data_IF_937176221925
#
_entry.id   IF_937176221925
#
_cell.length_a   1.000
_cell.length_b   1.000
_cell.length_c   1.000
_cell.angle_alpha   90.00
_cell.angle_beta   90.00
_cell.angle_gamma   90.00
#
_symmetry.space_group_name_H-M   'P 1'
#
loop_
_entity.id
_entity.type
_entity.pdbx_description
1 polymer ?
#
# COMPACT_ATOMS: atom_id res chain seq x y z
N UNK A 1 -51.33 -4.44 -28.99
CA UNK A 1 -50.14 -5.10 -28.19
C UNK A 1 -49.46 -5.30 -27.13
N UNK A 2 -49.55 -5.18 -26.43
CA UNK A 2 -49.07 -5.04 -25.11
C UNK A 2 -48.14 -5.34 -24.78
N UNK A 3 -47.05 -3.94 -24.28
CA UNK A 3 -45.71 -4.37 -23.33
C UNK A 3 -45.66 -3.50 -22.28
N UNK A 4 -46.13 -4.82 -20.95
CA UNK A 4 -46.05 -4.25 -19.83
C UNK A 4 -44.63 -4.42 -19.49
N UNK A 5 -44.11 -3.16 -18.71
CA UNK A 5 -42.67 -2.78 -17.72
C UNK A 5 -42.85 -3.03 -16.65
N UNK A 6 -42.26 -4.06 -15.81
CA UNK A 6 -42.57 -4.76 -14.56
C UNK A 6 -41.26 -3.66 -13.90
N UNK A 7 -41.55 -2.60 -12.92
CA UNK A 7 -41.09 -1.98 -12.37
C UNK A 7 -41.15 -2.44 -10.96
N UNK A 8 -39.78 -3.21 -10.52
CA UNK A 8 -40.02 -3.44 -8.93
C UNK A 8 -39.57 -2.71 -8.22
N UNK A 9 -40.60 -2.15 -6.58
CA UNK A 9 -40.15 -1.31 -6.01
C UNK A 9 -39.80 -2.10 -4.61
N UNK A 10 -39.13 -2.10 -4.15
CA UNK A 10 -38.38 -2.55 -3.07
C UNK A 10 -36.99 -1.58 -2.68
N UNK A 11 -38.24 -0.93 -1.52
CA UNK A 11 -37.48 0.36 -0.31
C UNK A 11 -38.62 1.28 0.02
N UNK A 12 -39.21 0.41 0.93
CA UNK A 12 -39.80 0.89 2.19
C UNK A 12 -39.22 0.39 3.16
N UNK A 13 -39.10 1.29 4.66
CA UNK A 13 -39.21 0.92 6.48
C UNK A 13 -38.21 0.49 6.50
N UNK A 14 -37.01 1.09 7.63
CA UNK A 14 -36.13 0.88 8.47
C UNK A 14 -36.01 2.31 9.40
N UNK A 15 -37.15 2.49 10.23
CA UNK A 15 -37.00 3.03 11.66
C UNK A 15 -37.26 1.71 12.32
N UNK A 16 -36.42 1.58 13.09
CA UNK A 16 -36.09 2.55 14.38
C UNK A 16 -36.75 2.09 15.82
N UNK A 17 -35.74 1.54 16.81
CA UNK A 17 -35.92 1.65 17.79
C UNK A 17 -35.17 0.31 18.68
N UNK A 18 -34.09 0.74 19.77
CA UNK A 18 -33.26 0.24 20.83
C UNK A 18 -34.48 -0.96 21.64
N UNK A 19 -33.60 -1.58 22.47
CA UNK A 19 -33.27 -1.81 23.60
C UNK A 19 -33.82 -3.30 24.20
N UNK A 20 -32.33 -3.54 25.00
CA UNK A 20 -32.13 -4.12 26.54
C UNK A 20 -31.84 -5.68 27.13
N UNK A 21 -31.14 -6.50 27.80
CA UNK A 21 -31.06 -7.04 28.63
C UNK A 21 -31.17 -8.71 28.57
N UNK A 22 -30.42 -9.57 28.66
CA UNK A 22 -29.45 -9.71 29.95
C UNK A 22 -28.85 -11.16 29.59
N UNK A 23 -28.38 -11.30 30.46
CA UNK A 23 -27.44 -13.00 31.49
C UNK A 23 -27.72 -14.08 31.17
N UNK A 24 -26.51 -15.11 30.43
CA UNK A 24 -25.78 -16.04 31.59
C UNK A 24 -27.23 -17.28 31.49
N UNK A 25 -26.44 -18.43 30.96
CA UNK A 25 -26.18 -20.14 31.87
C UNK A 25 -27.04 -21.11 30.08
N UNK A 26 -25.96 -21.59 29.85
CA UNK A 26 -25.30 -23.12 30.37
C UNK A 26 -26.46 -24.25 30.15
N UNK A 27 -25.85 -25.11 29.76
CA UNK A 27 -26.22 -26.70 29.94
C UNK A 27 -27.64 -27.23 28.93
N UNK A 28 -26.57 -28.14 28.33
CA UNK A 28 -27.62 -28.97 27.31
C UNK A 28 -28.01 -30.25 28.11
N UNK A 29 -29.64 -31.01 28.56
CA UNK A 29 -29.68 -32.10 28.02
C UNK A 29 -30.72 -32.41 27.04
N UNK A 30 -30.35 -33.22 26.08
CA UNK A 30 -30.91 -34.27 25.20
C UNK A 30 -32.29 -34.55 25.85
N UNK A 31 -33.38 -34.24 25.33
CA UNK A 31 -35.57 -34.97 24.86
C UNK A 31 -36.24 -35.20 24.05
N UNK A 32 -35.53 -36.45 23.67
CA UNK A 32 -37.22 -36.68 22.31
C UNK A 32 -38.07 -36.64 22.67
N UNK A 33 -39.17 -36.92 21.95
CA UNK A 33 -40.70 -36.93 22.26
C UNK A 33 -41.23 -35.52 22.26
N UNK A 34 -42.65 -35.59 21.62
CA UNK A 34 -43.09 -34.34 21.82
C UNK A 34 -43.95 -33.96 20.55
N UNK A 35 -44.56 -34.81 19.77
CA UNK A 35 -45.08 -34.64 18.49
C UNK A 35 -46.17 -33.37 18.96
N UNK A 36 -45.86 -32.17 18.58
CA UNK A 36 -47.11 -31.07 18.75
C UNK A 36 -47.28 -30.47 17.11
N UNK A 37 -48.10 -30.71 16.49
CA UNK A 37 -48.86 -30.08 15.31
C UNK A 37 -48.14 -28.50 14.83
N UNK A 38 -47.46 -28.48 14.85
CA UNK A 38 -46.97 -27.33 13.80
C UNK A 38 -47.87 -26.84 12.58
N UNK A 39 -48.91 -26.66 12.57
CA UNK A 39 -49.45 -25.79 11.54
C UNK A 39 -48.53 -25.09 11.05
N UNK A 40 -47.92 -25.84 9.71
CA UNK A 40 -47.55 -24.72 8.39
C UNK A 40 -47.69 -23.97 8.20
N UNK A 41 -46.94 -22.75 8.74
CA UNK A 41 -46.66 -22.05 8.18
C UNK A 41 -46.18 -21.80 6.71
N UNK A 42 -47.31 -21.56 5.60
CA UNK A 42 -47.10 -21.92 4.23
C UNK A 42 -46.10 -21.35 3.46
N UNK A 43 -44.74 -21.65 4.17
CA UNK A 43 -43.80 -20.52 3.05
C UNK A 43 -43.56 -21.85 1.52
N UNK A 44 -44.17 -21.76 0.68
CA UNK A 44 -43.77 -22.25 -0.41
C UNK A 44 -42.51 -23.16 -0.49
N UNK A 45 -42.09 -24.16 -0.73
CA UNK A 45 -40.59 -24.53 -0.66
C UNK A 45 -40.29 -23.84 -1.74
N UNK A 46 -39.17 -22.87 -1.33
CA UNK A 46 -38.56 -22.08 -2.00
C UNK A 46 -37.33 -22.47 -3.09
N UNK A 47 -37.90 -22.39 -4.18
CA UNK A 47 -36.72 -23.34 -5.49
C UNK A 47 -35.00 -22.65 -4.93
N UNK A 48 -34.49 -23.73 -4.95
CA UNK A 48 -32.84 -24.13 -4.36
C UNK A 48 -32.57 -22.66 -5.36
N UNK A 49 -31.57 -21.84 -5.28
CA UNK A 49 -30.97 -21.23 -5.97
C UNK A 49 -30.15 -21.58 -7.10
N UNK A 50 -30.43 -21.12 -8.12
CA UNK A 50 -30.23 -21.74 -9.67
C UNK A 50 -28.18 -21.20 -9.73
N UNK A 51 -27.79 -21.73 -9.75
CA UNK A 51 -25.81 -21.70 -10.33
C UNK A 51 -26.18 -21.19 -11.36
N UNK A 52 -25.40 -19.64 -10.96
CA UNK A 52 -24.80 -18.93 -12.33
C UNK A 52 -23.45 -19.43 -12.73
N UNK A 53 -23.74 -19.75 -14.10
CA UNK A 53 -22.27 -19.86 -14.63
C UNK A 53 -20.86 -19.33 -14.36
N UNK A 54 -21.09 -18.02 -14.15
CA UNK A 54 -19.99 -17.27 -13.40
C UNK A 54 -19.86 -17.47 -12.52
N UNK A 55 -20.25 -18.28 -11.28
CA UNK A 55 -20.00 -18.42 -9.64
C UNK A 55 -19.01 -18.63 -9.61
N UNK A 56 -18.24 -18.19 -8.44
CA UNK A 56 -17.08 -18.98 -7.62
C UNK A 56 -17.36 -20.15 -7.78
N UNK A 57 -16.39 -20.96 -7.66
CA UNK A 57 -16.18 -22.25 -7.47
C UNK A 57 -15.21 -22.35 -6.95
N UNK A 58 -14.98 -23.79 -5.93
CA UNK A 58 -13.26 -24.42 -5.60
C UNK A 58 -13.22 -25.07 -6.44
N UNK A 59 -12.88 -24.92 -7.72
CA UNK A 59 -12.48 -25.66 -8.64
C UNK A 59 -11.05 -26.61 -7.35
N UNK A 60 -11.10 -28.05 -8.23
CA UNK A 60 -10.60 -29.02 -7.06
C UNK A 60 -8.91 -28.94 -7.40
N UNK A 61 -7.98 -29.38 -6.33
CA UNK A 61 -6.53 -29.49 -5.87
C UNK A 61 -6.17 -30.34 -7.34
N UNK A 62 -6.23 -30.38 -8.50
CA UNK A 62 -5.67 -31.23 -9.16
C UNK A 62 -4.51 -30.88 -10.25
N UNK A 63 -4.22 -29.65 -9.91
CA UNK A 63 -3.10 -28.41 -10.35
C UNK A 63 -1.68 -29.54 -9.76
N UNK A 64 -0.54 -28.98 -10.64
CA UNK A 64 0.70 -28.87 -10.08
C UNK A 64 0.81 -28.53 -8.86
N UNK A 65 1.12 -28.96 -8.14
CA UNK A 65 1.95 -28.46 -6.53
C UNK A 65 2.66 -26.78 -7.05
N UNK A 66 3.71 -26.71 -8.44
CA UNK A 66 4.28 -25.85 -8.51
C UNK A 66 3.70 -24.94 -9.45
N UNK A 67 2.33 -25.14 -9.97
CA UNK A 67 1.80 -24.37 -10.67
C UNK A 67 1.41 -22.79 -10.53
N UNK A 68 1.20 -21.63 -11.67
CA UNK A 68 1.37 -20.38 -11.22
C UNK A 68 -0.07 -20.40 -10.00
N UNK A 69 -0.50 -21.05 -10.39
CA UNK A 69 -2.08 -20.58 -9.89
C UNK A 69 -2.14 -20.80 -8.56
N UNK A 70 -1.34 -22.23 -8.28
CA UNK A 70 -1.51 -22.65 -6.85
C UNK A 70 -0.14 -21.68 -6.40
N UNK A 71 0.47 -21.17 -6.62
CA UNK A 71 1.64 -20.07 -5.87
C UNK A 71 0.74 -18.98 -5.69
N UNK A 72 -0.08 -18.28 -6.79
CA UNK A 72 -0.55 -17.07 -6.58
C UNK A 72 -1.55 -17.11 -5.01
N UNK A 73 -2.58 -18.84 -5.35
CA UNK A 73 -3.46 -18.61 -4.04
C UNK A 73 -2.85 -18.41 -2.88
N UNK A 74 -1.78 -19.74 -2.69
CA UNK A 74 -1.38 -19.66 -1.59
C UNK A 74 -0.51 -18.68 -1.18
N UNK A 75 0.27 -17.90 -1.84
CA UNK A 75 0.88 -16.52 -1.39
C UNK A 75 -0.20 -15.20 -1.08
N UNK A 76 -0.78 -15.33 -2.06
CA UNK A 76 -1.90 -14.16 -1.58
C UNK A 76 -2.93 -14.60 -0.13
N UNK A 77 -3.18 -16.10 0.32
CA UNK A 77 -3.44 -16.56 1.36
C UNK A 77 -2.56 -16.22 2.50
N UNK A 78 -1.25 -15.98 2.19
CA UNK A 78 -0.11 -15.68 3.48
C UNK A 78 -0.32 -14.16 3.45
N UNK A 79 -0.05 -13.61 2.34
CA UNK A 79 -0.07 -11.89 2.43
C UNK A 79 -1.20 -11.18 2.84
N UNK A 80 -2.56 -12.45 2.96
CA UNK A 80 -3.89 -11.76 3.75
C UNK A 80 -4.00 -12.08 4.85
N UNK A 81 -2.73 -13.08 5.73
CA UNK A 81 -2.64 -13.07 7.03
C UNK A 81 -1.09 -12.70 8.00
N UNK A 82 -0.89 -11.72 6.94
CA UNK A 82 0.54 -11.17 7.21
C UNK A 82 -0.04 -10.38 8.31
N UNK A 83 0.51 -10.08 9.40
CA UNK A 83 0.56 -9.13 10.47
C UNK A 83 1.93 -8.93 11.63
N UNK A 84 1.40 -8.35 12.22
CA UNK A 84 3.10 -7.89 13.49
C UNK A 84 3.17 -9.44 13.87
N UNK A 85 2.36 -9.52 14.31
CA UNK A 85 2.53 -11.00 15.47
C UNK A 85 2.62 -12.26 14.76
N UNK A 86 1.85 -12.34 13.65
CA UNK A 86 2.47 -13.63 12.42
C UNK A 86 3.38 -13.42 11.34
N UNK A 87 4.19 -12.39 11.53
CA UNK A 87 5.17 -11.84 10.68
C UNK A 87 6.27 -12.71 10.35
N UNK A 88 7.20 -13.49 11.66
CA UNK A 88 8.20 -14.18 11.36
C UNK A 88 7.32 -15.63 10.58
N UNK A 89 6.61 -16.59 11.32
CA UNK A 89 5.95 -17.76 10.37
C UNK A 89 5.50 -17.47 9.18
N UNK A 90 4.79 -16.16 8.63
CA UNK A 90 4.13 -15.94 7.21
C UNK A 90 5.52 -15.56 6.60
N UNK A 91 6.03 -14.80 6.64
CA UNK A 91 7.44 -14.48 6.28
C UNK A 91 8.49 -15.46 5.70
N UNK A 92 7.97 -16.53 6.56
CA UNK A 92 9.40 -17.78 6.71
C UNK A 92 8.64 -18.86 5.46
N UNK A 93 7.08 -19.15 5.48
CA UNK A 93 6.47 -19.72 4.62
C UNK A 93 6.59 -18.81 3.02
N UNK A 94 6.31 -17.59 2.91
CA UNK A 94 6.67 -17.04 1.62
C UNK A 94 7.67 -17.38 0.79
N UNK A 95 8.65 -17.28 1.72
CA UNK A 95 10.41 -17.05 1.29
C UNK A 95 10.62 -18.92 1.15
N UNK A 96 9.52 -19.85 1.46
CA UNK A 96 9.98 -21.45 1.19
C UNK A 96 9.51 -21.02 -0.24
N UNK A 97 8.08 -20.77 -0.17
CA UNK A 97 7.70 -20.33 -1.51
C UNK A 97 8.65 -19.63 -2.85
N UNK A 98 9.01 -18.79 -2.66
CA UNK A 98 10.36 -18.34 -3.31
C UNK A 98 11.16 -19.08 -3.41
N UNK A 99 11.94 -19.87 -2.65
CA UNK A 99 12.61 -20.74 -2.74
C UNK A 99 12.72 -22.06 -3.60
N UNK A 100 11.04 -22.11 -3.84
CA UNK A 100 11.16 -23.59 -5.16
C UNK A 100 11.53 -22.79 -6.33
N UNK A 101 11.51 -21.75 -6.57
CA UNK A 101 12.28 -20.81 -7.92
C UNK A 101 13.76 -21.34 -8.13
N UNK A 102 14.45 -22.31 -7.03
CA UNK A 102 15.58 -23.32 -7.37
C UNK A 102 15.60 -24.59 -8.13
N UNK A 103 14.39 -24.80 -8.60
CA UNK A 103 14.00 -25.47 -9.41
C UNK A 103 13.76 -25.35 -11.03
N UNK A 104 13.53 -23.44 -10.77
CA UNK A 104 13.52 -23.18 -12.22
C UNK A 104 15.01 -22.75 -12.46
N UNK A 105 14.74 -22.11 -13.80
CA UNK A 105 15.66 -21.50 -14.89
C UNK A 105 15.60 -20.10 -14.57
N UNK A 106 14.63 -19.46 -14.76
CA UNK A 106 13.95 -18.31 -15.44
C UNK A 106 13.37 -17.25 -14.03
N UNK A 107 13.15 -18.14 -12.88
CA UNK A 107 13.52 -17.52 -11.44
C UNK A 107 11.70 -16.92 -11.53
N UNK A 108 10.66 -17.61 -12.34
CA UNK A 108 9.29 -17.06 -12.60
C UNK A 108 8.35 -17.54 -11.21
N UNK A 109 8.83 -18.25 -10.42
CA UNK A 109 7.94 -18.30 -9.12
C UNK A 109 8.51 -17.24 -8.55
N UNK A 110 9.63 -16.94 -8.48
CA UNK A 110 9.96 -15.53 -7.39
C UNK A 110 9.74 -14.22 -8.04
N UNK A 111 9.71 -14.08 -9.19
CA UNK A 111 8.50 -12.80 -10.20
C UNK A 111 7.41 -12.79 -9.87
N UNK A 112 6.88 -13.39 -9.29
CA UNK A 112 5.28 -14.03 -9.34
C UNK A 112 5.18 -13.99 -7.64
N UNK A 113 5.86 -14.22 -7.05
CA UNK A 113 6.04 -13.69 -5.70
C UNK A 113 6.50 -12.64 -4.82
N UNK A 114 7.17 -11.72 -5.95
CA UNK A 114 7.27 -10.10 -5.70
C UNK A 114 6.61 -9.32 -6.20
N UNK A 115 5.76 -9.70 -7.48
CA UNK A 115 4.96 -9.00 -8.11
C UNK A 115 3.68 -9.24 -6.93
N UNK A 116 3.21 -10.18 -6.68
CA UNK A 116 1.88 -10.20 -5.60
C UNK A 116 2.30 -9.68 -3.64
N UNK A 117 3.45 -9.62 -3.24
CA UNK A 117 3.99 -8.67 -2.53
C UNK A 117 3.71 -7.55 -2.82
N UNK A 118 4.23 -6.73 -3.80
CA UNK A 118 4.14 -5.57 -4.21
C UNK A 118 2.92 -4.88 -4.45
N UNK A 119 1.95 -5.92 -5.14
CA UNK A 119 0.11 -5.53 -5.38
C UNK A 119 -0.14 -5.26 -3.92
N UNK A 120 -0.34 -6.24 -3.46
CA UNK A 120 -0.73 -5.75 -1.88
C UNK A 120 -0.17 -4.66 -1.16
N UNK A 121 1.71 -4.42 -1.09
CA UNK A 121 1.82 -3.17 -0.56
C UNK A 121 1.26 -2.21 -1.22
N UNK A 122 1.24 -1.96 -2.68
CA UNK A 122 0.21 -0.38 -2.77
C UNK A 122 -1.12 -0.54 -2.72
N UNK A 123 -1.92 -1.42 -2.63
CA UNK A 123 -3.12 -1.27 -1.93
C UNK A 123 -3.23 -1.23 -0.56
N UNK A 124 -2.36 -1.75 0.20
CA UNK A 124 -1.99 -1.79 1.80
C UNK A 124 -0.96 -0.44 2.03
N UNK A 125 -1.16 0.49 1.73
CA UNK A 125 0.28 1.45 2.02
C UNK A 125 -0.20 1.66 3.31
N UNK A 126 -1.13 1.63 4.76
CA UNK A 126 -0.47 1.56 5.87
C UNK A 126 0.45 0.77 6.60
N UNK A 127 0.70 -0.77 6.26
CA UNK A 127 1.12 -1.64 6.30
C UNK A 127 2.94 -1.49 5.05
N UNK A 128 2.79 -0.84 4.74
CA UNK A 128 4.41 -0.38 3.89
C UNK A 128 5.31 -1.06 4.61
N UNK A 129 5.74 -0.27 5.67
CA UNK A 129 6.92 -0.59 6.63
C UNK A 129 7.00 -2.49 6.49
N UNK A 130 5.43 -2.94 7.18
CA UNK A 130 5.95 -4.69 7.23
C UNK A 130 6.39 -5.10 5.78
N UNK A 131 5.72 -4.68 4.73
CA UNK A 131 6.03 -5.33 3.51
C UNK A 131 7.48 -5.25 3.04
N UNK A 132 8.35 -4.05 3.72
CA UNK A 132 9.25 -3.73 3.00
C UNK A 132 10.12 -4.32 3.90
N UNK A 133 9.97 -4.38 5.47
CA UNK A 133 10.78 -5.62 6.29
C UNK A 133 10.76 -6.96 5.32
N UNK A 134 9.58 -7.06 5.30
CA UNK A 134 9.29 -8.92 4.22
C UNK A 134 10.28 -8.64 3.30
N UNK A 135 10.51 -7.73 2.08
CA UNK A 135 11.23 -7.81 1.40
C UNK A 135 12.77 -7.89 1.93
N UNK A 136 13.10 -6.97 2.77
CA UNK A 136 14.31 -7.44 3.40
C UNK A 136 14.72 -9.10 3.57
N UNK A 137 13.27 -9.21 4.72
CA UNK A 137 14.02 -10.61 5.31
C UNK A 137 14.16 -11.66 3.53
N UNK A 138 13.14 -11.64 2.64
CA UNK A 138 13.61 -12.06 1.44
C UNK A 138 14.72 -12.33 0.88
N UNK A 139 15.70 -10.87 0.52
CA UNK A 139 16.59 -10.29 0.44
C UNK A 139 17.40 -11.01 1.10
N UNK A 140 17.97 -11.33 2.21
CA UNK A 140 18.49 -12.20 3.26
C UNK A 140 18.58 -13.45 3.07
N UNK A 141 17.41 -14.29 2.74
CA UNK A 141 17.20 -15.88 3.20
C UNK A 141 16.75 -16.67 1.89
N UNK A 142 16.57 -15.93 0.64
CA UNK A 142 16.66 -16.24 -0.50
C UNK A 142 17.92 -17.33 -0.74
N UNK A 143 17.58 -18.90 -1.50
CA UNK A 143 18.33 -19.69 -1.51
C UNK A 143 19.42 -19.62 -2.65
N UNK A 144 21.15 -18.63 -2.05
CA UNK A 144 22.01 -19.14 -3.21
C UNK A 144 21.85 -19.89 -4.30
N UNK A 145 20.89 -20.75 -4.56
CA UNK A 145 20.96 -21.67 -5.69
C UNK A 145 19.78 -21.29 -6.80
N UNK A 146 19.25 -20.02 -6.08
CA UNK A 146 18.36 -19.69 -6.80
C UNK A 146 18.81 -18.58 -8.03
N UNK A 147 18.72 -18.89 -9.39
CA UNK A 147 18.83 -18.34 -10.31
C UNK A 147 18.80 -17.96 -11.67
N UNK A 148 18.16 -17.08 -12.60
CA UNK A 148 17.97 -16.62 -13.52
C UNK A 148 19.15 -16.88 -14.73
N UNK A 149 19.02 -17.84 -15.55
CA UNK A 149 19.51 -17.40 -17.04
C UNK A 149 19.49 -16.74 -17.80
N UNK A 150 18.60 -15.82 -17.95
CA UNK A 150 18.39 -14.34 -18.22
C UNK A 150 18.93 -13.42 -17.91
N UNK A 151 19.52 -13.40 -16.62
CA UNK A 151 20.05 -12.29 -15.94
C UNK A 151 21.49 -12.50 -15.41
N UNK A 152 22.21 -11.55 -16.17
CA UNK A 152 23.65 -11.84 -16.29
C UNK A 152 23.97 -10.25 -15.29
N UNK A 153 25.57 -10.31 -14.40
CA UNK A 153 25.87 -8.92 -13.99
C UNK A 153 26.75 -8.68 -15.75
N UNK A 154 27.65 -7.56 -15.19
CA UNK A 154 27.78 -6.81 -15.89
C UNK A 154 29.31 -7.56 -16.35
N UNK A 155 29.86 -8.40 -15.88
CA UNK A 155 30.97 -9.83 -16.07
C UNK A 155 30.49 -10.83 -16.86
N UNK A 156 29.51 -11.15 -16.79
CA UNK A 156 28.54 -12.13 -17.74
C UNK A 156 28.14 -13.11 -16.89
N UNK A 157 28.75 -13.34 -14.80
CA UNK A 157 28.09 -14.28 -14.62
C UNK A 157 26.75 -13.92 -14.13
N UNK A 158 26.12 -15.50 -13.71
CA UNK A 158 24.35 -15.12 -13.38
C UNK A 158 24.85 -14.40 -12.05
N UNK A 159 23.38 -13.79 -11.74
CA UNK A 159 23.25 -13.19 -10.55
C UNK A 159 21.91 -14.47 -9.63
N UNK A 160 22.87 -14.19 -8.43
CA UNK A 160 22.48 -15.27 -7.88
C UNK A 160 21.41 -15.02 -6.41
N UNK A 161 20.63 -15.85 -5.65
CA UNK A 161 20.24 -15.53 -4.23
C UNK A 161 19.21 -14.14 -4.52
N UNK A 162 20.07 -13.74 -2.77
CA UNK A 162 19.55 -12.28 -3.03
C UNK A 162 20.00 -11.17 -3.50
N UNK A 163 20.69 -11.36 -4.12
CA UNK A 163 21.22 -9.90 -5.20
C UNK A 163 20.37 -9.94 -6.41
N UNK A 164 19.85 -11.53 -6.80
CA UNK A 164 18.79 -11.28 -7.89
C UNK A 164 17.42 -10.88 -7.32
N UNK A 165 17.42 -11.11 -6.04
CA UNK A 165 16.34 -10.37 -5.25
C UNK A 165 15.96 -8.94 -5.62
N UNK A 166 16.91 -8.37 -5.41
CA UNK A 166 17.41 -7.21 -5.21
C UNK A 166 17.15 -6.58 -6.71
N UNK A 167 17.83 -6.86 -7.70
CA UNK A 167 17.84 -7.02 -8.87
C UNK A 167 16.27 -6.42 -9.76
N UNK A 168 15.55 -7.88 -9.18
CA UNK A 168 13.80 -7.59 -9.52
C UNK A 168 13.11 -6.84 -8.97
N UNK A 169 13.53 -6.68 -8.07
CA UNK A 169 12.94 -5.24 -7.21
C UNK A 169 13.17 -4.26 -7.38
N UNK A 170 13.99 -4.17 -7.75
CA UNK A 170 14.52 -2.48 -8.66
C UNK A 170 13.77 -2.34 -9.68
N UNK A 171 14.55 -3.25 -10.45
CA UNK A 171 13.13 -3.25 -11.94
C UNK A 171 11.95 -3.61 -12.06
N UNK A 172 11.26 -4.18 -10.98
CA UNK A 172 9.78 -3.87 -10.58
C UNK A 172 9.54 -2.42 -9.94
N UNK A 173 10.26 -2.19 -8.85
CA UNK A 173 10.36 -0.30 -8.24
C UNK A 173 10.05 -0.09 -9.85
N UNK A 174 10.66 0.25 -11.07
CA UNK A 174 11.11 1.38 -11.95
C UNK A 174 9.65 0.87 -13.02
N UNK A 175 9.43 -0.51 -13.30
CA UNK A 175 8.16 -0.50 -13.88
C UNK A 175 6.81 -0.23 -13.47
N UNK A 176 6.61 -0.12 -12.08
CA UNK A 176 5.08 -0.09 -11.59
C UNK A 176 5.10 1.53 -11.19
N UNK A 177 6.35 2.08 -10.53
CA UNK A 177 6.51 3.66 -11.00
C UNK A 177 5.79 4.24 -12.34
N UNK A 178 6.57 3.72 -13.23
CA UNK A 178 6.27 4.37 -15.06
C UNK A 178 4.81 3.61 -15.15
N UNK A 179 4.67 2.65 -14.93
CA UNK A 179 3.19 2.05 -15.19
C UNK A 179 1.86 2.63 -14.19
N UNK A 180 2.04 2.84 -12.69
CA UNK A 180 1.41 3.24 -11.93
C UNK A 180 1.22 4.60 -12.28
N UNK A 181 2.09 5.50 -12.46
CA UNK A 181 1.42 6.59 -12.91
C UNK A 181 0.74 7.13 -14.06
N UNK A 182 1.31 6.63 -15.25
CA UNK A 182 1.18 6.15 -16.54
C UNK A 182 -0.49 5.63 -16.69
N UNK A 183 -1.29 5.04 -15.68
CA UNK A 183 -2.56 4.75 -15.50
C UNK A 183 -2.79 5.75 -14.74
N UNK A 184 -2.61 6.37 -13.55
CA UNK A 184 -3.29 7.09 -13.14
C UNK A 184 -3.53 8.60 -13.75
N UNK A 185 -2.74 9.09 -14.08
CA UNK A 185 -2.96 10.15 -15.42
C UNK A 185 -3.82 9.98 -16.59
N UNK A 186 -3.89 8.62 -17.05
CA UNK A 186 -4.76 8.26 -17.96
C UNK A 186 -6.37 8.03 -17.43
N UNK A 187 -6.57 7.63 -16.08
CA UNK A 187 -7.59 7.69 -15.55
C UNK A 187 -8.30 8.88 -15.45
N UNK A 188 -7.57 9.96 -15.03
CA UNK A 188 -7.94 11.32 -14.18
C UNK A 188 -7.83 11.86 -15.40
N UNK A 189 -7.41 11.87 -16.73
CA UNK A 189 -8.02 12.56 -17.79
C UNK A 189 -8.93 11.92 -18.73
N UNK A 190 -9.26 10.54 -18.35
CA UNK A 190 -10.79 10.14 -18.82
C UNK A 190 -11.66 10.35 -17.71
N UNK A 191 -11.31 11.02 -16.64
CA UNK A 191 -12.55 10.69 -15.79
C UNK A 191 -12.81 12.85 -16.27
N UNK A 192 -11.83 13.87 -16.26
CA UNK A 192 -12.01 14.71 -16.55
C UNK A 192 -12.69 14.99 -17.69
N UNK A 193 -12.43 14.63 -19.48
CA UNK A 193 -13.45 14.27 -19.87
C UNK A 193 -14.52 14.06 -19.95
N UNK A 194 -15.18 13.02 -19.30
CA UNK A 194 -16.34 12.34 -19.22
C UNK A 194 -16.95 13.60 -17.92
N UNK A 195 -16.00 14.37 -17.58
CA UNK A 195 -16.76 15.34 -16.47
C UNK A 195 -17.03 16.17 -17.23
N UNK A 196 -16.42 16.92 -18.25
CA UNK A 196 -16.94 17.62 -18.98
C UNK A 196 -17.95 17.29 -20.17
N UNK A 197 -17.55 15.95 -20.50
CA UNK A 197 -18.86 15.77 -21.61
C UNK A 197 -20.76 15.84 -20.87
N UNK A 198 -20.61 15.39 -19.57
CA UNK A 198 -21.70 15.70 -18.98
C UNK A 198 -21.90 16.96 -18.46
N UNK A 199 -20.92 18.12 -18.12
CA UNK A 199 -21.22 19.30 -18.36
C UNK A 199 -22.09 20.12 -19.42
N UNK A 200 -21.61 19.35 -20.60
CA UNK A 200 -22.12 20.11 -22.03
C UNK A 200 -23.20 19.41 -22.59
N UNK A 201 -23.98 18.21 -21.85
CA UNK A 201 -25.35 17.33 -22.22
C UNK A 201 -26.09 18.02 -21.06
N UNK A 202 -26.44 18.70 -19.83
CA UNK A 202 -26.48 19.94 -19.32
C UNK A 202 -27.49 18.36 -17.68
N UNK A 203 -26.44 17.13 -18.00
CA UNK A 203 -26.90 16.60 -16.52
C UNK A 203 -25.61 17.15 -15.75
N UNK A 204 -26.45 18.39 -15.12
CA UNK A 204 -25.61 18.76 -13.89
C UNK A 204 -26.18 17.89 -12.40
N UNK A 205 -25.87 16.48 -12.26
CA UNK A 205 -25.82 16.36 -10.91
C UNK A 205 -24.53 16.21 -10.49
N UNK A 206 -23.65 17.08 -10.14
CA UNK A 206 -22.30 16.87 -9.61
C UNK A 206 -22.12 15.11 -8.83
N UNK A 207 -23.44 14.81 -8.04
CA UNK A 207 -23.54 13.32 -7.58
C UNK A 207 -23.04 12.67 -8.57
N UNK A 208 -23.94 12.73 -9.72
CA UNK A 208 -23.42 11.29 -11.12
C UNK A 208 -21.78 10.89 -11.39
N UNK A 209 -21.23 12.07 -11.38
CA UNK A 209 -20.09 12.24 -11.75
C UNK A 209 -19.31 11.60 -10.98
N UNK A 210 -19.07 12.03 -9.09
CA UNK A 210 -18.68 11.50 -8.17
C UNK A 210 -18.83 9.74 -8.44
N UNK A 211 -20.04 9.52 -8.94
CA UNK A 211 -20.32 7.69 -8.85
C UNK A 211 -19.88 7.41 -9.95
N UNK A 212 -19.36 7.46 -10.80
CA UNK A 212 -18.90 7.35 -12.31
C UNK A 212 -17.94 5.97 -11.90
N UNK A 213 -17.89 5.40 -12.50
CA UNK A 213 -17.09 4.14 -12.90
C UNK A 213 -15.57 4.56 -12.99
N UNK A 214 -15.15 5.58 -13.98
CA UNK A 214 -14.01 6.03 -14.21
C UNK A 214 -13.64 6.87 -12.50
N UNK A 215 -14.62 7.64 -12.33
CA UNK A 215 -13.61 8.48 -11.45
C UNK A 215 -13.57 7.42 -9.81
N UNK A 216 -13.74 6.11 -9.80
CA UNK A 216 -13.61 4.93 -9.13
C UNK A 216 -12.22 4.66 -9.22
N UNK A 217 -12.15 4.48 -11.01
CA UNK A 217 -10.95 3.71 -11.32
C UNK A 217 -9.82 4.92 -11.04
N UNK A 218 -10.04 6.29 -11.48
CA UNK A 218 -8.55 7.32 -10.75
C UNK A 218 -8.30 7.28 -9.50
N UNK A 219 -9.23 7.19 -8.40
CA UNK A 219 -9.24 7.31 -7.10
C UNK A 219 -8.19 6.00 -6.39
N UNK A 220 -8.59 5.05 -7.23
CA UNK A 220 -7.95 3.69 -6.95
C UNK A 220 -6.82 4.07 -7.59
N UNK A 221 -6.12 4.55 -8.81
CA UNK A 221 -5.36 4.35 -9.25
C UNK A 221 -4.54 5.50 -8.59
N UNK A 222 -4.66 6.62 -7.88
CA UNK A 222 -3.85 7.16 -7.50
C UNK A 222 -3.56 7.37 -6.45
N UNK A 223 -4.35 6.09 -5.33
CA UNK A 223 -4.41 5.65 -3.92
C UNK A 223 -3.30 4.73 -4.32
N UNK A 224 -3.33 3.77 -5.32
CA UNK A 224 -2.27 2.81 -5.53
C UNK A 224 -0.50 3.42 -5.74
N UNK A 225 -0.92 4.23 -6.48
CA UNK A 225 0.46 5.68 -7.04
C UNK A 225 0.90 5.98 -5.72
N UNK A 226 0.04 6.59 -4.68
CA UNK A 226 1.07 7.11 -3.98
C UNK A 226 1.46 6.17 -2.67
N UNK A 227 0.65 4.99 -2.71
CA UNK A 227 0.73 3.77 -1.75
C UNK A 227 2.20 3.30 -2.41
N UNK A 228 2.42 3.10 -3.49
CA UNK A 228 3.79 2.78 -4.36
C UNK A 228 4.92 3.47 -4.06
N UNK A 229 5.10 4.77 -3.88
CA UNK A 229 5.63 6.08 -3.32
C UNK A 229 6.16 5.72 -1.58
N UNK A 230 4.60 5.42 -1.26
CA UNK A 230 4.85 5.79 0.61
C UNK A 230 6.02 4.19 0.52
N UNK A 231 5.70 2.69 -0.07
CA UNK A 231 6.17 1.79 -0.30
C UNK A 231 7.55 1.59 -0.66
N UNK A 232 7.83 2.43 -1.55
CA UNK A 232 9.48 2.78 -2.61
C UNK A 232 10.39 3.55 -1.11
N UNK A 233 9.56 4.38 -0.52
CA UNK A 233 10.15 4.90 0.85
C UNK A 233 10.86 4.10 1.80
N UNK A 234 9.86 3.16 2.17
CA UNK A 234 10.48 2.06 2.82
C UNK A 234 11.37 0.91 2.75
N UNK A 235 11.29 0.89 1.57
CA UNK A 235 12.15 -0.04 0.40
C UNK A 235 13.76 0.66 0.48
N UNK A 236 13.67 1.83 0.60
CA UNK A 236 15.21 2.94 0.38
C UNK A 236 15.70 3.03 1.69
N UNK A 237 14.58 2.98 3.01
CA UNK A 237 15.18 3.11 4.07
C UNK A 237 15.76 2.07 4.12
N UNK A 238 15.65 0.90 3.75
CA UNK A 238 16.75 -0.39 4.26
C UNK A 238 17.26 -0.95 3.42
N UNK A 239 17.82 0.12 2.37
CA UNK A 239 19.11 0.26 1.44
C UNK A 239 18.88 -0.72 0.30
N UNK A 240 17.53 -1.39 0.51
CA UNK A 240 17.06 -1.83 -1.24
C UNK A 240 17.05 -1.51 -2.06
N UNK A 241 17.21 -0.34 -2.60
CA UNK A 241 16.36 1.06 -3.66
C UNK A 241 17.90 1.59 -3.57
N UNK A 242 18.01 2.67 -5.06
CA UNK A 242 18.65 3.19 -5.52
C UNK A 242 18.50 4.84 -5.09
N UNK A 243 18.98 5.90 -5.15
CA UNK A 243 18.80 7.09 -5.14
C UNK A 243 18.12 7.60 -6.19
N UNK A 244 17.91 7.48 -7.19
CA UNK A 244 17.97 7.25 -9.12
C UNK A 244 16.14 7.61 -8.68
N UNK A 245 15.84 6.60 -8.24
CA UNK A 245 14.02 5.92 -7.97
C UNK A 245 13.23 6.62 -7.03
N UNK A 246 14.21 7.29 -5.87
CA UNK A 246 13.37 8.35 -5.34
C UNK A 246 13.18 9.88 -5.62
N UNK A 247 14.49 10.32 -6.24
CA UNK A 247 14.40 11.43 -6.96
C UNK A 247 12.92 11.60 -7.98
N UNK A 248 12.99 10.18 -8.77
CA UNK A 248 11.98 10.22 -9.55
C UNK A 248 10.77 10.28 -8.59
N UNK A 249 10.54 9.69 -7.42
CA UNK A 249 9.11 10.14 -6.54
C UNK A 249 9.12 11.15 -6.40
N UNK A 250 10.03 11.73 -5.78
CA UNK A 250 10.23 13.32 -5.59
C UNK A 250 9.54 14.12 -6.47
N UNK A 251 9.81 13.83 -7.29
CA UNK A 251 9.87 14.82 -9.10
C UNK A 251 8.78 14.67 -8.92
N UNK A 252 7.61 13.57 -9.28
CA UNK A 252 6.91 13.49 -9.18
C UNK A 252 5.40 14.36 -8.53
N UNK A 253 5.92 13.99 -7.42
CA UNK A 253 4.95 14.27 -6.05
C UNK A 253 5.13 15.89 -6.32
N UNK A 254 6.32 16.70 -6.60
CA UNK A 254 6.86 17.92 -7.06
C UNK A 254 6.15 18.55 -8.08
N UNK A 255 5.48 17.96 -9.31
CA UNK A 255 5.33 18.09 -10.51
C UNK A 255 4.28 19.26 -10.62
N UNK A 256 3.01 18.87 -9.54
CA UNK A 256 1.97 19.86 -10.01
C UNK A 256 1.88 21.07 -9.30
N UNK A 257 2.39 22.20 -9.27
CA UNK A 257 2.39 23.21 -8.87
C UNK A 257 1.41 24.52 -8.96
N UNK A 258 0.51 24.36 -9.62
CA UNK A 258 -0.45 25.04 -9.98
C UNK A 258 -1.39 24.55 -8.82
N UNK A 259 -2.12 23.24 -9.15
CA UNK A 259 -3.03 22.95 -8.43
C UNK A 259 -2.58 21.84 -7.62
N UNK A 260 -1.32 21.84 -6.77
CA UNK A 260 -1.34 20.33 -5.90
C UNK A 260 -2.56 19.91 -5.30
N UNK A 261 -2.85 18.80 -5.10
CA UNK A 261 -3.53 17.87 -3.96
C UNK A 261 -3.10 17.63 -2.81
N UNK A 262 -4.02 17.53 -1.83
CA UNK A 262 -3.47 17.62 -0.54
C UNK A 262 -2.87 16.02 -0.07
N UNK A 263 -3.38 15.14 -0.89
CA UNK A 263 -2.71 13.99 -0.73
C UNK A 263 -1.36 13.63 -1.29
N UNK A 264 -0.82 14.13 -2.18
CA UNK A 264 0.62 14.52 -2.64
C UNK A 264 1.72 15.31 -1.54
N UNK A 265 0.87 16.31 -1.54
CA UNK A 265 1.55 17.04 -0.53
C UNK A 265 2.03 16.52 0.84
N UNK A 266 1.03 15.59 1.62
CA UNK A 266 1.02 14.88 2.64
C UNK A 266 2.06 14.12 2.28
N UNK A 267 2.02 12.88 0.96
CA UNK A 267 2.84 11.98 0.87
C UNK A 267 3.94 12.27 0.44
N UNK A 268 4.65 13.36 0.20
CA UNK A 268 5.80 14.06 -0.03
C UNK A 268 6.56 14.51 1.40
N UNK A 269 5.41 14.95 2.31
CA UNK A 269 6.04 15.28 3.42
C UNK A 269 6.43 14.06 4.65
N UNK A 270 5.76 13.24 4.30
CA UNK A 270 6.13 11.62 4.70
C UNK A 270 6.94 11.06 4.20
N UNK A 271 7.01 10.89 2.61
CA UNK A 271 8.40 10.32 1.92
C UNK A 271 9.55 11.44 2.15
N UNK A 272 9.81 12.52 2.89
CA UNK A 272 10.87 13.40 3.29
C UNK A 272 11.18 13.43 4.66
N UNK A 273 10.28 13.19 5.23
CA UNK A 273 10.51 12.39 6.81
C UNK A 273 11.23 11.61 7.20
N UNK A 274 10.79 10.73 6.14
CA UNK A 274 11.43 9.13 6.64
C UNK A 274 12.41 8.92 5.75
N UNK A 275 13.34 9.23 4.60
CA UNK A 275 14.37 9.24 4.10
C UNK A 275 14.90 10.58 3.83
N UNK A 276 14.95 11.53 4.11
CA UNK A 276 15.49 13.07 3.67
C UNK A 276 16.57 13.09 3.83
N UNK A 277 16.94 12.29 5.00
CA UNK A 277 18.47 12.23 5.84
C UNK A 277 18.81 11.35 4.75
N UNK A 278 18.61 10.30 4.35
CA UNK A 278 19.49 9.33 3.92
C UNK A 278 19.58 10.21 2.32
N UNK A 279 18.81 10.83 1.58
CA UNK A 279 18.29 11.56 0.46
C UNK A 279 19.22 12.44 0.43
N UNK A 280 19.46 13.61 1.01
CA UNK A 280 20.42 14.87 1.47
C UNK A 280 22.12 14.48 1.42
N UNK A 281 22.23 13.98 0.49
CA UNK A 281 24.05 13.81 0.29
C UNK A 281 24.44 14.95 -0.28
N UNK A 282 25.92 14.71 -0.33
CA UNK A 282 26.57 15.97 -0.89
C UNK A 282 25.99 16.21 -2.47
N UNK A 283 25.87 14.75 -3.39
CA UNK A 283 26.18 14.52 -4.49
C UNK A 283 24.59 15.01 -4.71
N UNK A 284 23.90 14.77 -3.85
CA UNK A 284 22.17 14.99 -4.52
C UNK A 284 22.07 15.95 -3.95
N UNK A 285 22.36 17.06 -3.45
CA UNK A 285 22.15 18.37 -2.59
C UNK A 285 21.44 19.65 -3.43
N UNK A 286 22.04 19.67 -5.15
CA UNK A 286 21.58 20.26 -5.85
C UNK A 286 20.14 20.19 -6.35
N UNK A 287 19.82 18.66 -5.97
CA UNK A 287 18.31 18.33 -6.67
C UNK A 287 17.57 18.88 -5.45
N UNK A 288 18.37 18.13 -3.97
CA UNK A 288 17.34 18.89 -2.55
C UNK A 288 17.08 20.31 -2.59
N UNK A 289 17.96 20.98 -2.88
CA UNK A 289 17.79 22.43 -3.07
C UNK A 289 16.63 23.03 -3.77
N UNK A 290 16.70 22.51 -4.89
CA UNK A 290 15.42 22.88 -6.33
C UNK A 290 14.08 21.94 -5.20
N UNK A 291 14.00 20.71 -4.87
CA UNK A 291 13.23 20.20 -3.80
C UNK A 291 12.59 20.98 -2.80
N UNK A 292 13.22 21.56 -2.02
CA UNK A 292 12.84 22.41 -1.08
C UNK A 292 12.55 23.65 -1.67
N UNK A 293 13.18 24.73 -2.56
CA UNK A 293 12.68 25.84 -3.56
C UNK A 293 11.66 25.45 -3.81
N UNK A 294 11.05 25.01 -4.81
CA UNK A 294 9.61 24.42 -5.05
C UNK A 294 8.41 24.56 -3.94
N UNK A 295 9.09 23.83 -2.68
CA UNK A 295 7.79 23.39 -1.38
C UNK A 295 7.89 24.98 -1.01
N UNK A 296 8.84 25.73 -0.72
CA UNK A 296 8.56 27.63 -0.24
C UNK A 296 7.55 28.06 -1.25
N UNK A 297 7.65 27.78 -2.48
CA UNK A 297 6.82 28.03 -3.43
C UNK A 297 5.40 28.02 -3.20
N UNK A 298 5.21 26.91 -2.96
CA UNK A 298 3.86 25.85 -2.71
C UNK A 298 3.34 26.61 -1.35
N UNK A 299 4.50 26.67 0.20
CA UNK A 299 3.59 27.30 1.08
C UNK A 299 3.02 28.89 0.58
N UNK A 300 3.61 29.60 -0.08
CA UNK A 300 2.57 30.73 -0.98
C UNK A 300 1.66 30.78 -1.47
N UNK A 301 1.42 29.72 -2.13
CA UNK A 301 -0.07 29.58 -2.82
C UNK A 301 -1.25 29.93 -2.31
N UNK A 302 -2.30 30.09 -2.59
CA UNK A 302 -3.44 30.05 -2.16
C UNK A 302 -4.19 29.22 -2.12
N UNK A 303 -3.74 28.08 -3.02
CA UNK A 303 -4.35 27.05 -3.67
C UNK A 303 -3.85 25.59 -2.02
N UNK A 304 -3.19 26.17 -1.54
CA UNK A 304 -2.21 24.90 -0.66
C UNK A 304 -3.41 25.53 0.72
N UNK A 305 -4.26 24.20 1.37
CA UNK A 305 -4.69 24.60 2.89
C UNK A 305 -3.52 24.85 4.18
N UNK A 306 -3.63 25.54 5.11
CA UNK A 306 -2.89 26.04 5.82
C UNK A 306 -2.52 24.82 6.85
N UNK A 307 -2.99 23.75 6.60
CA UNK A 307 -2.73 22.25 7.28
C UNK A 307 -1.06 22.15 6.42
N UNK A 308 -1.69 21.97 5.37
CA UNK A 308 -0.16 21.26 4.34
C UNK A 308 0.69 22.92 3.96
N UNK A 309 0.28 23.25 4.43
CA UNK A 309 1.32 24.72 4.61
C UNK A 309 2.36 24.32 6.00
N UNK A 310 1.88 23.89 7.16
CA UNK A 310 2.22 23.92 7.93
C UNK A 310 2.96 22.53 8.17
N UNK A 311 2.63 21.41 7.30
CA UNK A 311 3.47 20.39 7.18
C UNK A 311 4.58 20.16 6.36
N UNK A 312 4.42 21.15 5.27
CA UNK A 312 5.53 21.77 4.38
C UNK A 312 6.81 22.24 5.09
N UNK A 313 6.11 23.87 5.99
CA UNK A 313 7.01 24.21 6.51
C UNK A 313 7.85 23.35 8.08
N UNK A 314 6.92 22.54 8.49
CA UNK A 314 8.05 21.43 9.45
C UNK A 314 8.97 20.47 8.64
N UNK A 315 8.35 19.77 7.51
CA UNK A 315 9.92 19.44 6.73
C UNK A 315 11.29 20.53 6.57
N UNK A 316 10.58 21.28 5.64
CA UNK A 316 11.63 22.46 5.86
C UNK A 316 12.77 23.00 6.96
N UNK A 317 11.85 22.85 7.90
CA UNK A 317 12.87 23.55 9.17
C UNK A 317 13.55 22.16 9.26
N UNK A 318 13.13 21.10 9.21
CA UNK A 318 13.54 19.38 9.56
C UNK A 318 14.94 19.62 8.83
N UNK A 319 15.02 20.04 7.10
CA UNK A 319 16.38 20.15 6.72
C UNK A 319 17.24 20.89 7.40
N UNK A 320 16.70 22.23 7.60
CA UNK A 320 17.34 23.16 8.21
C UNK A 320 17.82 22.84 9.65
N UNK A 321 17.52 21.96 10.56
CA UNK A 321 18.17 21.54 11.38
C UNK A 321 18.91 20.44 11.11
N UNK A 322 19.79 20.47 9.78
CA UNK A 322 20.22 19.03 9.10
C UNK A 322 19.28 17.62 9.87
N UNK A 323 18.56 17.68 9.39
CA UNK A 323 17.62 16.20 9.59
C UNK A 323 17.31 15.24 11.35
N UNK A 324 17.58 16.50 12.29
CA UNK A 324 17.32 16.22 13.94
C UNK A 324 15.63 16.68 13.86
N UNK A 325 15.31 15.70 14.71
CA UNK A 325 13.88 16.09 15.22
C UNK A 325 13.92 16.94 16.70
N UNK A 326 13.28 17.40 16.57
CA UNK A 326 12.78 18.62 17.67
C UNK A 326 12.73 17.34 19.07
N UNK A 327 12.61 16.43 19.17
CA UNK A 327 11.69 15.72 20.04
C UNK A 327 13.14 14.55 20.65
N UNK A 328 14.03 14.40 19.54
CA UNK A 328 15.37 13.89 19.55
C UNK A 328 16.25 14.69 21.01
N UNK A 329 16.01 15.36 21.58
CA UNK A 329 16.75 16.05 22.46
C UNK A 329 16.32 15.81 23.93
N UNK A 330 15.28 14.74 24.18
CA UNK A 330 14.57 14.39 25.57
C UNK A 330 15.32 13.00 25.56
N UNK A 331 15.85 12.52 25.40
CA UNK A 331 16.37 11.30 26.27
C UNK A 331 16.51 11.40 27.65
N UNK A 332 16.15 11.14 28.89
CA UNK A 332 16.36 11.17 30.15
C UNK A 332 17.79 11.41 30.67
N UNK A 333 18.67 12.43 30.56
CA UNK A 333 19.91 12.44 30.84
C UNK A 333 20.04 11.86 32.25
N UNK A 334 21.06 11.23 32.63
CA UNK A 334 20.84 10.96 34.00
C UNK A 334 21.27 11.99 34.98
N UNK A 335 21.14 12.03 36.06
CA UNK A 335 21.53 13.37 37.28
C UNK A 335 23.30 13.69 36.71
N UNK A 336 23.66 12.05 37.08
CA UNK A 336 25.51 12.14 36.92
C UNK A 336 25.46 12.36 35.31
N UNK A 337 24.96 12.74 34.21
CA UNK A 337 25.37 13.73 32.79
C UNK A 337 25.13 15.03 33.14
N UNK A 338 24.76 15.28 34.08
CA UNK A 338 24.17 16.89 34.33
C UNK A 338 25.31 17.46 35.33
N UNK A 339 25.67 16.41 35.76
CA UNK A 339 26.53 17.24 37.01
C UNK A 339 28.10 16.66 36.74
N UNK A 340 28.45 16.05 35.21
CA UNK A 340 29.37 15.98 34.40
C UNK A 340 29.21 17.22 33.29
N UNK A 341 28.47 17.56 33.21
CA UNK A 341 28.06 18.53 32.10
C UNK A 341 28.49 20.48 32.72
N UNK A 342 28.02 20.52 34.00
CA UNK A 342 28.27 21.78 34.81
C UNK A 342 29.91 21.74 35.37
N UNK A 343 30.70 20.74 36.10
CA UNK A 343 31.89 20.43 36.44
C UNK A 343 32.81 21.15 35.56
N UNK A 344 32.38 20.61 34.38
CA UNK A 344 32.86 20.98 33.07
C UNK A 344 33.05 22.63 33.22
N UNK A 345 31.81 22.90 33.51
CA UNK A 345 31.97 24.28 33.20
C UNK A 345 32.55 25.09 34.12
N UNK A 346 32.85 24.16 35.67
CA UNK A 346 33.28 25.50 36.43
C UNK A 346 34.77 25.58 36.87
N UNK A 347 35.46 24.51 35.65
CA UNK A 347 36.73 24.28 35.89
C UNK A 347 37.63 24.62 34.72
N UNK A 348 37.21 26.07 33.66
CA UNK A 348 37.98 26.95 33.13
C UNK A 348 39.11 27.92 34.08
N UNK A 349 39.99 28.25 34.46
CA UNK A 349 40.35 28.95 35.50
C UNK A 349 40.83 30.15 34.17
N UNK A 350 40.12 31.40 34.78
CA UNK A 350 40.73 32.80 34.14
C UNK A 350 42.30 32.56 33.57
#
# INVERSE_FOLDING_TARGET
MNKQRTRSKRGEDRGGNKANSGSQHSHGSNYNSGAMSQSSLGLEPVAPLQQSANRWDRKSLAADPDSPEIVDRKVKGLLNKLTMEKFDSISDQIIEWANRSEKEKDGRTLIQVIRLVFEKATDEATWSEMYARLCRKMMEQISPKVQDDGIKNAEGKPITGGHLFRKYLLNRCQEDFERGWALEDKAAKAANDKAKENAKEGESTDEVALYSEEYYAAQKAKRQGLGLIKFIGELFKLQMLTERIMHECVKKLLGNVDNPEEEEIESLCKLLSTVGQLLDTPKARAHMDVYFSRMKDLIKSPNVSSRMQFMLQDVIELRERRWVSRNQVAAPTTLAAVHEAVSFFISIPM
#
